data_IF_827944270780
#
_entry.id   IF_827944270780
#
_cell.length_a   1.000
_cell.length_b   1.000
_cell.length_c   1.000
_cell.angle_alpha   90.00
_cell.angle_beta   90.00
_cell.angle_gamma   90.00
#
_symmetry.space_group_name_H-M   'P 1'
#
loop_
_entity.id
_entity.type
_entity.pdbx_description
1 polymer ?
#
# COMPACT_ATOMS: atom_id res chain seq x y z
N UNK A 1 -15.09 4.32 -25.18
CA UNK A 1 -14.31 3.79 -23.75
C UNK A 1 -13.44 4.86 -23.15
N UNK A 2 -13.61 5.27 -21.82
CA UNK A 2 -12.76 6.09 -21.22
C UNK A 2 -11.03 5.80 -21.72
N UNK A 3 -10.33 6.51 -22.30
CA UNK A 3 -8.94 6.52 -21.99
C UNK A 3 -8.32 6.21 -20.92
N UNK A 4 -7.77 5.32 -20.00
CA UNK A 4 -7.20 5.99 -18.65
C UNK A 4 -6.13 6.93 -19.15
N UNK A 5 -6.53 7.86 -18.72
CA UNK A 5 -5.03 8.63 -19.39
C UNK A 5 -3.74 8.81 -18.58
N UNK A 6 -3.02 8.98 -19.23
CA UNK A 6 -1.34 9.36 -18.38
C UNK A 6 -1.48 9.79 -16.82
N UNK A 7 -2.28 10.88 -16.55
CA UNK A 7 -2.66 11.25 -15.27
C UNK A 7 -2.76 9.87 -14.50
N UNK A 8 -4.16 9.10 -14.67
CA UNK A 8 -4.88 8.23 -13.69
C UNK A 8 -3.84 7.07 -13.81
N UNK A 9 -2.71 6.54 -14.59
CA UNK A 9 -1.69 5.62 -14.49
C UNK A 9 -0.49 6.28 -13.84
N UNK A 10 -0.50 7.65 -13.44
CA UNK A 10 0.80 7.82 -12.78
C UNK A 10 0.12 8.03 -11.20
N UNK A 11 -1.35 8.35 -11.11
CA UNK A 11 -2.18 8.65 -9.64
C UNK A 11 -2.20 6.66 -8.94
N UNK A 12 -1.98 5.87 -9.75
CA UNK A 12 -2.14 4.23 -9.62
C UNK A 12 -0.64 4.00 -9.55
N UNK A 13 0.18 4.61 -10.23
CA UNK A 13 1.30 4.01 -10.03
C UNK A 13 2.05 4.09 -8.25
N UNK A 14 1.80 5.71 -8.08
CA UNK A 14 2.24 6.31 -7.04
C UNK A 14 1.42 5.51 -5.28
N UNK A 15 -0.07 4.82 -5.79
CA UNK A 15 -0.74 4.47 -5.03
C UNK A 15 -0.46 2.86 -5.03
N UNK A 16 0.38 2.12 -5.95
CA UNK A 16 0.83 0.93 -5.73
C UNK A 16 1.98 1.06 -4.81
N UNK A 17 2.98 2.39 -4.85
CA UNK A 17 4.01 2.05 -4.02
C UNK A 17 3.87 2.38 -2.58
N UNK A 18 2.96 3.39 -2.59
CA UNK A 18 2.40 4.56 -1.02
C UNK A 18 1.07 3.08 -0.39
N UNK A 19 0.40 2.17 -0.93
CA UNK A 19 -0.62 1.42 -0.07
C UNK A 19 -0.27 0.55 0.60
N UNK A 20 0.69 -0.38 0.22
CA UNK A 20 1.52 -1.10 0.97
C UNK A 20 2.37 -0.67 2.03
N UNK A 21 3.38 0.89 1.79
CA UNK A 21 4.24 1.12 2.38
C UNK A 21 3.72 1.93 3.71
N UNK A 22 2.13 2.16 3.17
CA UNK A 22 1.06 2.91 4.60
C UNK A 22 0.89 1.69 5.52
N UNK A 23 0.79 0.73 4.88
CA UNK A 23 -0.03 -0.35 6.06
C UNK A 23 1.17 -0.88 6.85
N UNK A 24 1.69 -1.42 6.10
CA UNK A 24 3.38 -1.84 7.24
C UNK A 24 3.96 -0.99 7.79
N UNK A 25 4.30 -0.20 7.50
CA UNK A 25 5.10 1.14 8.15
C UNK A 25 4.59 1.22 9.52
N UNK A 26 2.79 1.21 9.42
CA UNK A 26 1.66 1.29 10.57
C UNK A 26 1.76 0.20 11.65
N UNK A 27 1.68 -0.99 10.47
CA UNK A 27 1.76 -2.09 11.57
C UNK A 27 2.50 -2.57 12.16
N UNK A 28 3.77 -2.49 11.78
CA UNK A 28 4.86 -3.31 12.20
C UNK A 28 5.52 -2.27 12.63
N UNK A 29 4.99 -0.39 12.70
CA UNK A 29 5.95 0.32 13.87
C UNK A 29 7.27 0.31 13.05
N UNK A 30 7.21 0.57 11.30
CA UNK A 30 8.86 0.02 11.20
C UNK A 30 9.25 1.63 10.06
N UNK A 31 10.39 1.46 9.66
CA UNK A 31 10.62 2.63 8.58
C UNK A 31 11.20 1.87 7.63
N UNK A 32 11.36 2.81 6.22
CA UNK A 32 11.14 2.04 5.43
C UNK A 32 12.86 1.78 5.15
N UNK A 33 13.39 1.47 5.87
CA UNK A 33 14.98 1.08 6.02
C UNK A 33 14.74 -0.29 6.41
N UNK A 34 13.83 -0.56 7.29
CA UNK A 34 13.22 -1.80 7.67
C UNK A 34 12.93 -2.89 7.12
N UNK A 35 11.88 -2.36 6.38
CA UNK A 35 10.88 -3.10 4.86
C UNK A 35 12.53 -3.65 3.98
N UNK A 36 13.52 -2.85 3.50
CA UNK A 36 14.47 -3.16 2.89
C UNK A 36 15.19 -4.18 3.06
N UNK A 37 15.36 -3.80 4.74
CA UNK A 37 16.43 -5.30 5.20
C UNK A 37 16.00 -6.72 5.70
N UNK A 38 14.65 -6.06 5.92
CA UNK A 38 14.12 -7.24 6.83
C UNK A 38 13.37 -8.74 5.79
N UNK A 39 13.81 -9.76 5.87
CA UNK A 39 13.30 -10.24 4.46
C UNK A 39 11.43 -10.68 4.78
N UNK A 40 11.31 -10.87 5.83
CA UNK A 40 9.39 -11.04 6.57
C UNK A 40 8.64 -9.67 5.66
N UNK A 41 9.36 -8.42 6.23
CA UNK A 41 8.53 -7.07 5.88
C UNK A 41 8.81 -6.77 4.43
N UNK A 42 9.72 -6.97 3.99
CA UNK A 42 10.33 -7.22 2.27
C UNK A 42 9.44 -7.97 1.33
N UNK A 43 8.95 -9.45 2.19
CA UNK A 43 8.00 -9.79 1.13
C UNK A 43 6.38 -9.54 1.52
N UNK A 44 6.17 -8.95 2.88
CA UNK A 44 4.71 -8.68 3.00
C UNK A 44 4.84 -7.12 1.85
N UNK A 45 5.64 -6.65 2.36
CA UNK A 45 5.45 -5.19 1.22
C UNK A 45 5.44 -5.64 -0.31
N UNK A 46 6.15 -6.57 -0.61
CA UNK A 46 6.24 -6.64 -2.07
C UNK A 46 4.83 -7.56 -2.45
N UNK A 47 4.11 -7.60 -1.73
CA UNK A 47 3.15 -9.43 -1.94
C UNK A 47 2.12 -7.70 -1.92
N UNK A 48 1.56 -6.70 -0.86
CA UNK A 48 0.64 -5.87 -0.50
C UNK A 48 1.30 -5.07 -2.16
N UNK A 49 1.66 -4.89 -2.78
CA UNK A 49 2.73 -4.22 -4.01
C UNK A 49 2.04 -5.19 -5.00
N UNK A 50 1.98 -6.09 -5.48
CA UNK A 50 1.20 -6.85 -6.21
C UNK A 50 -0.01 -6.76 -6.27
N UNK A 51 -0.47 -7.11 -5.07
CA UNK A 51 -1.97 -6.81 -4.75
C UNK A 51 -3.08 -5.28 -5.30
N UNK A 52 -1.87 -4.34 -5.23
CA UNK A 52 -2.76 -3.00 -5.61
C UNK A 52 -2.35 -2.79 -6.79
N UNK A 53 -1.36 -3.42 -7.20
CA UNK A 53 -0.67 -3.67 -8.85
C UNK A 53 -2.18 -4.47 -9.75
N UNK A 54 -2.28 -5.35 -9.55
CA UNK A 54 -3.70 -6.21 -9.43
C UNK A 54 -4.92 -5.44 -9.55
N UNK A 55 -4.85 -5.04 -8.64
CA UNK A 55 -6.04 -4.21 -8.41
C UNK A 55 -6.54 -3.13 -9.93
N UNK A 56 -5.29 -2.15 -9.71
CA UNK A 56 -5.19 -1.38 -10.86
C UNK A 56 -5.62 -1.91 -12.45
N UNK A 57 -5.02 -3.17 -12.68
CA UNK A 57 -5.13 -3.60 -13.55
C UNK A 57 -6.52 -4.16 -13.87
N UNK A 58 -7.48 -4.44 -13.03
CA UNK A 58 -8.65 -4.95 -13.19
C UNK A 58 -9.46 -3.75 -13.25
N UNK A 59 -9.21 -2.79 -13.05
CA UNK A 59 -10.06 -1.46 -13.10
C UNK A 59 -9.85 -0.94 -14.36
N UNK A 60 -8.93 -1.74 -15.16
CA UNK A 60 -8.55 -1.10 -16.58
C UNK A 60 -7.64 -0.04 -16.64
N UNK A 61 -7.04 0.52 -15.41
CA UNK A 61 -5.40 1.34 -15.45
C UNK A 61 -4.01 0.36 -16.72
N UNK A 62 -3.41 1.07 -17.36
CA UNK A 62 -2.98 0.68 -18.13
C UNK A 62 -1.37 0.30 -17.71
N UNK A 63 -0.51 -0.06 -16.56
CA UNK A 63 0.43 -0.73 -15.57
C UNK A 63 0.93 -1.70 -16.50
N UNK A 64 2.69 -0.43 -16.83
CA UNK A 64 3.71 -1.73 -17.01
C UNK A 64 3.84 -2.80 -16.44
N UNK A 65 3.95 -3.74 -17.16
CA UNK A 65 4.13 -4.83 -16.84
C UNK A 65 5.09 -5.50 -16.06
N UNK A 66 6.22 -4.40 -15.81
CA UNK A 66 7.16 -4.61 -14.83
C UNK A 66 6.94 -3.77 -13.50
N UNK A 67 5.58 -3.02 -13.27
CA UNK A 67 5.33 -1.93 -12.25
C UNK A 67 6.17 -2.34 -11.08
N UNK A 68 5.95 -3.83 -10.44
CA UNK A 68 6.29 -3.89 -9.16
C UNK A 68 8.14 -3.64 -8.88
N UNK A 69 9.00 -4.14 -10.21
CA UNK A 69 10.05 -3.91 -10.14
C UNK A 69 10.46 -2.17 -10.34
N UNK A 70 9.66 -1.33 -11.14
CA UNK A 70 9.56 -0.01 -10.95
C UNK A 70 9.36 0.65 -9.92
N UNK A 71 8.37 0.21 -9.14
CA UNK A 71 8.35 0.71 -7.77
C UNK A 71 8.89 0.36 -6.84
N UNK A 72 9.66 -0.87 -6.83
CA UNK A 72 10.81 -1.39 -5.82
C UNK A 72 12.00 -0.43 -5.84
N UNK A 73 12.19 -0.27 -7.45
CA UNK A 73 13.14 0.58 -7.54
C UNK A 73 13.22 1.88 -6.98
N UNK A 74 12.23 2.49 -6.92
CA UNK A 74 11.83 4.06 -6.57
C UNK A 74 12.32 4.14 -4.97
N UNK A 75 11.31 2.71 -4.15
CA UNK A 75 11.23 2.75 -2.94
C UNK A 75 12.50 2.49 -2.44
N UNK A 76 13.33 2.17 -2.81
CA UNK A 76 14.63 1.68 -2.42
C UNK A 76 15.75 2.80 -2.61
N UNK A 77 15.31 4.05 -3.38
CA UNK A 77 15.97 5.13 -3.27
C UNK A 77 15.56 6.37 -2.68
N UNK A 78 14.24 6.24 -1.85
CA UNK A 78 13.90 7.32 -0.70
C UNK A 78 14.97 6.85 0.49
N UNK A 79 14.12 7.45 1.45
CA UNK A 79 15.46 7.45 2.57
C UNK A 79 14.52 6.23 3.29
N UNK A 80 16.33 5.80 4.33
CA UNK A 80 16.03 4.42 4.59
C UNK A 80 14.95 5.08 6.50
N UNK A 81 15.11 6.16 6.77
CA UNK A 81 14.31 6.86 8.07
C UNK A 81 12.51 6.91 7.72
N UNK A 82 12.08 6.88 6.66
CA UNK A 82 11.23 7.73 6.05
C UNK A 82 10.21 6.65 6.44
N UNK A 83 8.85 7.11 6.82
CA UNK A 83 7.22 6.82 7.50
C UNK A 83 6.70 7.18 6.56
N UNK A 84 5.38 6.53 6.36
CA UNK A 84 4.11 6.71 6.02
C UNK A 84 3.87 7.77 6.81
N UNK A 85 2.91 8.55 6.46
CA UNK A 85 2.13 9.40 7.62
C UNK A 85 1.01 8.60 8.48
N UNK A 86 0.27 7.26 7.82
CA UNK A 86 -0.11 6.62 8.11
C UNK A 86 0.45 6.18 9.88
N UNK A 87 2.00 5.87 9.61
CA UNK A 87 2.98 5.25 10.77
C UNK A 87 3.13 6.53 11.99
N UNK A 88 3.07 7.90 11.20
CA UNK A 88 3.31 8.67 12.31
C UNK A 88 1.82 8.94 12.99
N UNK A 89 0.65 9.18 12.62
CA UNK A 89 -0.48 8.75 12.68
C UNK A 89 -1.02 7.89 13.94
N UNK A 90 -0.28 6.63 13.92
CA UNK A 90 -0.90 5.64 14.88
C UNK A 90 0.18 5.87 16.05
N UNK A 91 0.93 6.06 15.93
CA UNK A 91 2.06 6.64 17.24
C UNK A 91 1.33 7.36 17.76
N UNK A 92 1.05 8.53 17.17
CA UNK A 92 0.55 9.94 18.47
C UNK A 92 -0.92 9.85 18.20
N UNK A 93 -1.51 9.12 18.23
CA UNK A 93 -2.96 8.25 18.76
C UNK A 93 -3.71 9.31 17.71
N UNK A 94 -3.64 9.73 16.16
CA UNK A 94 -4.82 10.38 15.58
C UNK A 94 -5.26 9.10 14.56
N UNK A 95 -6.18 9.85 14.12
CA UNK A 95 -7.29 8.97 13.29
C UNK A 95 -6.29 7.91 12.15
N UNK A 96 -7.12 7.24 11.52
CA UNK A 96 -6.22 6.82 10.49
C UNK A 96 -6.82 6.76 8.82
N UNK A 97 -6.52 6.73 7.79
CA UNK A 97 -7.36 6.24 6.62
C UNK A 97 -7.22 5.62 6.00
N UNK A 98 -6.99 4.32 6.96
CA UNK A 98 -6.91 3.08 6.50
C UNK A 98 -8.02 2.47 5.77
N UNK A 99 -9.17 3.05 5.60
CA UNK A 99 -10.86 2.26 5.17
C UNK A 99 -10.20 2.86 3.62
N UNK A 100 -9.72 3.96 3.45
CA UNK A 100 -9.23 4.88 1.75
C UNK A 100 -7.97 4.51 1.24
N UNK A 101 -7.31 3.70 2.08
CA UNK A 101 -5.80 2.94 1.73
C UNK A 101 -6.03 1.35 1.38
N UNK A 102 -5.60 0.67 2.30
CA UNK A 102 -5.33 -1.08 2.36
C UNK A 102 -7.17 -1.43 2.62
N UNK A 103 -7.71 -1.09 3.50
CA UNK A 103 -9.63 -1.22 3.14
C UNK A 103 -10.08 -1.22 2.25
N UNK A 104 -9.50 -0.02 1.37
CA UNK A 104 -10.27 0.16 -0.15
C UNK A 104 -9.40 -1.01 -1.07
N UNK A 105 -8.00 -0.99 -0.81
CA UNK A 105 -7.77 -2.39 -1.60
C UNK A 105 -8.58 -3.68 -1.88
N UNK A 106 -8.46 -3.83 -0.04
CA UNK A 106 -9.54 -4.84 0.36
C UNK A 106 -10.49 -4.92 -0.45
N UNK A 107 -11.12 -4.51 -0.32
CA UNK A 107 -12.86 -3.98 -0.36
C UNK A 107 -13.01 -4.48 -2.02
N UNK A 108 -12.27 -3.64 -2.57
CA UNK A 108 -12.63 -3.69 -4.53
C UNK A 108 -11.62 -4.62 -4.65
N UNK A 109 -10.59 -5.13 -4.60
CA UNK A 109 -10.07 -5.95 -4.77
C UNK A 109 -11.18 -7.54 -4.81
N UNK A 110 -12.18 -7.81 -3.80
CA UNK A 110 -13.30 -8.44 -3.23
C UNK A 110 -14.10 -8.50 -4.54
N UNK A 111 -14.60 -7.09 -4.50
CA UNK A 111 -15.47 -6.65 -5.93
C UNK A 111 -15.07 -7.49 -6.99
N UNK A 112 -13.98 -7.20 -7.21
CA UNK A 112 -13.28 -8.12 -8.94
C UNK A 112 -12.79 -9.10 -8.80
N UNK A 113 -13.27 -10.14 -7.65
CA UNK A 113 -12.83 -11.61 -7.72
C UNK A 113 -11.10 -11.84 -7.38
N UNK A 114 -10.42 -10.20 -7.15
CA UNK A 114 -9.01 -10.70 -6.50
C UNK A 114 -8.91 -10.82 -5.07
N UNK A 115 -7.88 -11.94 -5.17
CA UNK A 115 -7.29 -12.14 -3.83
C UNK A 115 -6.60 -11.16 -3.20
N UNK A 116 -6.80 -10.36 -1.86
CA UNK A 116 -5.82 -9.50 -1.50
C UNK A 116 -5.24 -9.31 0.38
N UNK A 117 -4.73 -10.78 0.40
CA UNK A 117 -4.18 -11.08 1.61
C UNK A 117 -3.80 -10.34 2.33
N UNK A 118 -2.89 -9.62 2.09
CA UNK A 118 -1.97 -8.53 2.74
C UNK A 118 -2.86 -7.07 2.80
N UNK A 119 -3.55 -6.76 2.29
CA UNK A 119 -4.14 -5.28 2.27
C UNK A 119 -5.37 -5.77 3.25
N UNK A 120 -5.96 -7.09 2.88
CA UNK A 120 -6.67 -7.29 4.28
C UNK A 120 -6.69 -7.88 5.46
N UNK A 121 -5.88 -7.93 5.92
CA UNK A 121 -4.79 -8.37 7.19
C UNK A 121 -4.18 -7.17 7.59
N UNK A 122 -3.31 -5.97 6.95
CA UNK A 122 -3.13 -4.62 6.97
C UNK A 122 -4.48 -3.63 7.54
N UNK A 123 -5.52 -3.80 6.86
CA UNK A 123 -6.92 -3.50 6.90
C UNK A 123 -7.25 -3.88 8.40
N UNK A 124 -7.43 -5.30 8.95
CA UNK A 124 -7.91 -5.80 9.77
C UNK A 124 -6.85 -5.25 11.01
N UNK A 125 -5.55 -5.69 11.11
CA UNK A 125 -4.92 -5.04 11.79
C UNK A 125 -5.02 -3.57 12.97
N UNK A 126 -5.35 -2.85 11.59
CA UNK A 126 -5.30 -1.19 11.68
C UNK A 126 -6.92 -0.53 11.92
N UNK A 127 -7.50 -1.45 12.10
CA UNK A 127 -8.86 -0.89 12.27
C UNK A 127 -9.31 -0.71 13.74
N UNK A 128 -8.67 -0.93 14.78
CA UNK A 128 -8.88 -0.31 16.09
C UNK A 128 -8.36 0.36 16.26
N UNK A 129 -7.39 0.90 15.24
CA UNK A 129 -6.96 2.28 15.78
C UNK A 129 -7.15 3.38 14.67
N UNK A 130 -8.36 3.18 13.46
CA UNK A 130 -8.75 4.10 12.72
C UNK A 130 -9.63 5.21 13.39
N UNK A 131 -10.00 5.46 14.42
CA UNK A 131 -10.14 6.59 15.22
C UNK A 131 -9.86 7.40 16.06
N UNK A 132 -8.47 7.22 16.24
CA UNK A 132 -7.71 7.70 16.56
C UNK A 132 -7.37 6.74 18.27
N UNK A 133 -6.45 6.29 18.21
CA UNK A 133 -6.09 5.49 20.55
C UNK A 133 -4.88 5.70 20.60
N UNK A 134 -4.52 6.38 21.68
CA UNK A 134 -3.49 6.77 22.51
C UNK A 134 -3.38 5.29 23.00
#
# INVERSE_FOLDING_TARGET
APVVDDIDVALWQKFCLFAPMSGVTAAARCTLGDIKRDPHLNRLYKDGLAETAALGRALGVALPDDIETIMWDRLSGLPDSLRASTAIDIEAGRALEVDWISGAVARLSQDHDLDAPVHRTLNAVLQLWKDGRA
#
